data_IF_846636101506
#
_entry.id   IF_846636101506
#
_cell.length_a   1.000
_cell.length_b   1.000
_cell.length_c   1.000
_cell.angle_alpha   90.00
_cell.angle_beta   90.00
_cell.angle_gamma   90.00
#
_symmetry.space_group_name_H-M   'P 1'
#
loop_
_entity.id
_entity.type
_entity.pdbx_description
1 polymer ?
#
# COMPACT_ATOMS: atom_id res chain seq x y z
N UNK A 1 7.84 -3.77 -16.34
CA UNK A 1 8.01 -3.42 -15.05
C UNK A 1 6.96 -4.09 -14.64
N UNK A 2 7.18 -4.76 -12.91
CA UNK A 2 6.59 -5.34 -12.07
C UNK A 2 5.51 -4.35 -11.56
N UNK A 3 4.10 -3.73 -11.58
CA UNK A 3 3.30 -2.81 -10.53
C UNK A 3 3.35 -3.61 -9.25
N UNK A 4 3.49 -3.39 -8.14
CA UNK A 4 2.91 -3.00 -6.70
C UNK A 4 2.11 -2.04 -6.08
N UNK A 5 1.39 -2.99 -5.28
CA UNK A 5 0.11 -1.99 -4.39
C UNK A 5 0.11 -1.73 -3.61
N UNK A 6 0.36 -0.62 -3.10
CA UNK A 6 0.15 -0.21 -1.25
C UNK A 6 -0.38 0.26 -1.03
N UNK A 7 -0.95 0.40 0.13
CA UNK A 7 -1.80 1.02 1.04
C UNK A 7 -1.77 2.38 0.43
N UNK A 8 -2.95 3.44 0.79
CA UNK A 8 -2.78 4.81 1.14
C UNK A 8 -3.73 5.63 2.28
N UNK A 9 -3.00 5.58 3.14
CA UNK A 9 -1.20 6.41 3.15
C UNK A 9 -0.57 4.93 3.23
N UNK A 10 0.96 5.21 3.62
CA UNK A 10 1.83 4.01 3.47
C UNK A 10 3.46 4.87 4.00
N UNK A 11 4.10 3.79 4.66
CA UNK A 11 5.46 4.66 4.95
C UNK A 11 6.31 5.41 3.69
N UNK A 12 6.94 6.39 4.17
CA UNK A 12 7.09 7.64 3.05
C UNK A 12 8.07 6.86 2.28
N UNK A 13 9.09 6.16 2.95
CA UNK A 13 10.42 5.11 2.44
C UNK A 13 9.84 4.23 1.06
N UNK A 14 8.74 3.66 1.14
CA UNK A 14 8.61 2.47 0.55
C UNK A 14 8.34 3.14 -1.13
N UNK A 15 8.14 4.06 -1.03
CA UNK A 15 7.86 4.75 -2.81
C UNK A 15 9.50 4.67 -3.37
N UNK A 16 10.49 5.27 -2.73
CA UNK A 16 11.63 5.50 -3.56
C UNK A 16 12.38 4.20 -2.96
N UNK A 17 12.18 3.46 -2.51
CA UNK A 17 12.75 1.60 -2.54
C UNK A 17 12.38 1.04 -3.49
N UNK A 18 10.91 1.39 -3.75
CA UNK A 18 10.42 0.23 -4.92
C UNK A 18 10.80 1.15 -5.83
N UNK A 19 10.81 2.15 -5.95
CA UNK A 19 11.18 2.88 -7.83
C UNK A 19 12.64 2.69 -7.74
N UNK A 20 13.63 2.32 -7.01
CA UNK A 20 15.09 2.09 -6.88
C UNK A 20 15.03 0.51 -7.21
N UNK A 21 14.09 -0.19 -7.07
CA UNK A 21 14.17 -1.44 -7.57
C UNK A 21 13.66 -1.78 -8.53
N UNK A 22 13.13 -1.04 -9.76
CA UNK A 22 12.75 -0.45 -10.72
C UNK A 22 11.58 -1.55 -11.16
N UNK A 23 10.42 -1.15 -9.81
CA UNK A 23 9.24 -1.66 -9.86
C UNK A 23 8.13 0.07 -9.80
N UNK A 24 6.88 -0.29 -10.21
CA UNK A 24 5.92 0.90 -11.06
C UNK A 24 4.82 1.00 -9.03
N UNK A 25 5.01 1.50 -8.50
CA UNK A 25 4.16 2.08 -7.12
C UNK A 25 2.77 2.44 -7.70
N UNK A 26 2.04 1.75 -7.29
CA UNK A 26 0.49 2.16 -7.16
C UNK A 26 -0.24 1.75 -5.99
N UNK A 27 -1.46 2.51 -5.64
CA UNK A 27 -1.78 2.98 -4.28
C UNK A 27 -3.07 2.33 -4.71
N UNK A 28 -3.60 1.61 -3.13
CA UNK A 28 -4.96 0.93 -3.07
C UNK A 28 -5.52 1.71 -1.76
N UNK A 29 -6.80 2.18 -1.37
CA UNK A 29 -7.61 2.89 -0.26
C UNK A 29 -7.36 1.98 0.54
N UNK A 30 -7.02 2.87 1.74
CA UNK A 30 -6.56 1.39 2.98
C UNK A 30 -7.45 2.46 4.01
N UNK A 31 -7.44 3.56 4.28
CA UNK A 31 -7.67 4.89 5.25
C UNK A 31 -8.67 5.43 5.27
N UNK A 32 -9.83 5.67 5.43
CA UNK A 32 -11.11 6.58 5.34
C UNK A 32 -10.84 7.64 6.61
N UNK A 33 -9.74 8.76 6.46
CA UNK A 33 -9.64 9.79 7.37
C UNK A 33 -10.70 10.46 8.18
N UNK A 34 -12.07 10.40 7.31
CA UNK A 34 -13.40 11.26 7.42
C UNK A 34 -13.93 10.73 8.75
N UNK A 35 -13.89 9.12 8.69
CA UNK A 35 -14.69 8.45 9.97
C UNK A 35 -13.58 7.99 10.99
N UNK A 36 -11.90 8.09 10.35
CA UNK A 36 -11.25 7.28 11.03
C UNK A 36 -11.54 5.13 10.83
N UNK A 37 -11.94 4.84 9.63
CA UNK A 37 -11.43 3.74 9.77
C UNK A 37 -10.99 2.81 8.69
N UNK A 38 -10.85 2.00 8.43
CA UNK A 38 -9.89 0.92 7.35
C UNK A 38 -11.07 0.38 6.96
N UNK A 39 -10.75 1.16 5.49
CA UNK A 39 -11.46 0.45 4.52
C UNK A 39 -10.88 -0.93 3.94
N UNK A 40 -11.78 -1.63 4.66
CA UNK A 40 -11.59 -3.34 3.61
C UNK A 40 -11.74 -3.62 2.06
N UNK A 41 -10.88 -3.03 1.58
CA UNK A 41 -10.72 -3.56 -0.19
C UNK A 41 -10.59 -4.91 -0.31
N UNK A 42 -11.82 -5.26 -0.98
CA UNK A 42 -12.16 -6.89 -0.68
C UNK A 42 -10.75 -7.44 -1.73
N UNK A 43 -10.15 -7.69 -1.33
CA UNK A 43 -8.48 -8.41 -1.77
C UNK A 43 -7.09 -8.08 -0.85
N UNK A 44 -7.54 -7.62 0.20
CA UNK A 44 -6.46 -8.05 1.21
C UNK A 44 -5.55 -9.16 2.43
N UNK A 45 -7.01 -10.11 2.02
CA UNK A 45 -6.77 -11.22 3.08
C UNK A 45 -6.61 -12.33 2.44
N UNK A 46 -4.98 -12.23 2.83
CA UNK A 46 -4.10 -13.87 2.94
C UNK A 46 -2.98 -13.49 2.38
N UNK A 47 -1.92 -12.80 3.31
CA UNK A 47 -0.38 -13.02 3.19
C UNK A 47 0.64 -11.66 3.13
N UNK A 48 -0.19 -10.55 3.33
CA UNK A 48 1.27 -9.47 3.29
C UNK A 48 0.63 -8.31 4.73
N UNK A 49 1.22 -8.95 5.83
CA UNK A 49 0.38 -7.94 6.84
C UNK A 49 2.10 -8.02 7.36
N UNK A 50 3.47 -7.22 6.69
CA UNK A 50 4.25 -7.12 7.09
C UNK A 50 4.50 -5.77 7.59
N UNK A 51 3.96 -5.54 9.51
CA UNK A 51 5.17 -4.65 9.75
C UNK A 51 6.03 -4.03 9.63
N UNK A 52 6.40 -2.92 9.15
CA UNK A 52 7.74 -2.77 9.64
C UNK A 52 7.50 -0.96 9.82
#
# INVERSE_FOLDING_TARGET
>A
SKKILMPNPTWGNHVAIFKNSGLEPGYYRYFDAKNNKVGMSIGICSGIAMWV
#
